data_IF_898769369258
#
_entry.id   IF_898769369258
#
_cell.length_a   1.000
_cell.length_b   1.000
_cell.length_c   1.000
_cell.angle_alpha   90.00
_cell.angle_beta   90.00
_cell.angle_gamma   90.00
#
_symmetry.space_group_name_H-M   'P 1'
#
loop_
_entity.id
_entity.type
_entity.pdbx_description
1 polymer ?
#
# COMPACT_ATOMS: atom_id res chain seq x y z
N UNK A 1 0.89 0.78 -43.25
CA UNK A 1 2.04 1.04 -42.43
C UNK A 1 1.77 1.14 -40.82
N UNK A 2 2.35 0.13 -39.85
CA UNK A 2 2.03 0.08 -38.51
C UNK A 2 3.07 1.39 -38.16
N UNK A 3 2.22 2.54 -37.71
CA UNK A 3 3.26 3.46 -36.79
C UNK A 3 4.10 3.22 -35.43
N UNK A 4 5.29 3.46 -35.99
CA UNK A 4 6.49 3.18 -35.45
C UNK A 4 6.63 4.45 -34.14
N UNK A 5 6.51 3.18 -32.83
CA UNK A 5 6.77 3.76 -31.99
C UNK A 5 7.83 3.64 -31.16
N UNK A 6 8.57 4.72 -30.56
CA UNK A 6 10.03 5.00 -30.03
C UNK A 6 9.68 4.77 -28.25
N UNK A 7 10.81 4.25 -27.63
CA UNK A 7 10.85 4.01 -25.94
C UNK A 7 10.26 5.57 -25.27
N UNK A 8 10.55 6.82 -25.87
CA UNK A 8 10.49 7.76 -25.47
C UNK A 8 9.16 8.30 -26.04
N UNK A 9 8.43 7.77 -26.35
CA UNK A 9 6.79 7.74 -27.11
C UNK A 9 5.70 7.20 -25.40
N UNK A 10 6.42 6.49 -24.71
CA UNK A 10 6.11 5.79 -23.52
C UNK A 10 6.38 6.34 -21.89
N UNK A 11 7.32 7.63 -22.31
CA UNK A 11 7.88 8.28 -21.00
C UNK A 11 6.83 9.54 -21.10
N UNK A 12 6.22 9.57 -22.41
CA UNK A 12 5.03 11.00 -22.16
C UNK A 12 3.72 10.38 -21.05
N UNK A 13 3.96 9.86 -19.85
CA UNK A 13 2.81 9.83 -19.00
C UNK A 13 2.50 10.72 -18.93
N UNK A 14 1.67 11.48 -19.44
CA UNK A 14 0.44 12.84 -18.41
C UNK A 14 0.36 12.09 -16.96
N UNK A 15 0.95 11.81 -16.14
CA UNK A 15 0.90 11.16 -14.88
C UNK A 15 0.00 11.92 -14.46
N UNK A 16 -1.39 11.48 -13.94
CA UNK A 16 -2.38 11.86 -13.00
C UNK A 16 -1.52 12.44 -11.79
N UNK A 17 -1.65 13.26 -11.25
CA UNK A 17 -0.92 13.83 -10.64
C UNK A 17 -1.24 13.29 -8.61
N UNK A 18 -1.62 12.04 -8.55
CA UNK A 18 -2.79 11.22 -7.67
C UNK A 18 -2.70 9.74 -8.08
N UNK A 19 -1.75 8.82 -8.47
CA UNK A 19 -1.89 7.77 -7.84
C UNK A 19 -1.40 7.19 -6.78
N UNK A 20 -2.12 7.08 -5.68
CA UNK A 20 -2.25 5.90 -4.75
C UNK A 20 -2.46 4.48 -5.63
N UNK A 21 -1.41 4.38 -5.81
CA UNK A 21 -0.73 3.01 -6.36
C UNK A 21 -1.54 1.71 -6.24
N UNK A 22 -2.10 1.82 -5.07
CA UNK A 22 -3.67 0.97 -4.53
C UNK A 22 -4.66 0.95 -5.33
N UNK A 23 -5.81 0.91 -5.78
CA UNK A 23 -6.92 0.77 -6.22
C UNK A 23 -7.95 0.35 -4.78
N UNK A 24 -8.43 0.64 -3.99
CA UNK A 24 -8.86 0.24 -2.81
C UNK A 24 -10.11 -0.56 -3.08
N UNK A 25 -10.18 -2.03 -2.75
CA UNK A 25 -10.61 -2.96 -3.28
C UNK A 25 -12.78 -2.51 -2.70
N UNK A 26 -13.67 -2.31 -3.49
CA UNK A 26 -14.57 -2.04 -3.40
C UNK A 26 -15.23 -3.50 -2.37
N UNK A 27 -14.37 -3.87 -1.46
CA UNK A 27 -15.10 -4.97 -0.56
C UNK A 27 -15.21 -4.29 1.26
N UNK A 28 -16.76 -3.49 0.92
CA UNK A 28 -17.52 -3.66 1.91
C UNK A 28 -16.49 -2.37 3.29
N UNK A 29 -15.92 -1.80 3.22
CA UNK A 29 -15.05 -0.81 3.97
C UNK A 29 -15.48 -0.04 3.90
N UNK A 30 -16.50 1.00 3.85
CA UNK A 30 -17.61 2.10 4.21
C UNK A 30 -17.51 2.28 5.57
N UNK A 31 -17.62 1.18 6.64
CA UNK A 31 -17.99 1.06 8.50
C UNK A 31 -16.91 0.31 9.28
N UNK A 32 -15.43 -0.29 8.08
CA UNK A 32 -14.42 -0.78 8.90
C UNK A 32 -13.73 -0.12 9.87
N UNK A 33 -13.87 -0.45 10.95
CA UNK A 33 -13.07 0.85 12.56
C UNK A 33 -11.78 -0.47 12.76
N UNK A 34 -10.52 0.21 12.56
CA UNK A 34 -9.33 -0.79 13.26
C UNK A 34 -9.17 -0.18 14.60
N UNK A 35 -8.53 -1.02 15.48
CA UNK A 35 -7.86 -0.56 16.41
C UNK A 35 -6.51 0.53 16.54
N UNK A 36 -6.89 1.60 17.39
CA UNK A 36 -5.82 2.52 16.99
C UNK A 36 -4.39 2.46 17.33
N UNK A 37 -4.46 1.31 18.40
CA UNK A 37 -3.04 0.50 18.48
C UNK A 37 -2.76 -0.14 17.65
N UNK A 38 -3.03 -0.74 16.47
CA UNK A 38 -2.89 -1.37 15.30
C UNK A 38 -2.21 -0.75 14.50
N UNK A 39 -2.47 0.59 14.09
CA UNK A 39 -2.11 1.60 13.20
C UNK A 39 -1.21 2.41 13.59
N UNK A 40 -0.80 2.55 15.12
CA UNK A 40 0.24 3.33 15.71
C UNK A 40 1.58 2.30 15.73
N UNK A 41 0.99 0.62 16.03
CA UNK A 41 2.11 -0.03 15.85
C UNK A 41 3.01 -0.12 14.04
N UNK A 42 1.60 0.29 12.90
CA UNK A 42 2.17 0.06 11.48
C UNK A 42 3.26 1.04 11.18
N UNK A 43 2.71 2.38 12.03
CA UNK A 43 3.25 3.66 12.42
C UNK A 43 4.62 3.74 12.80
N UNK A 44 4.70 2.70 13.60
CA UNK A 44 5.94 2.79 14.09
C UNK A 44 6.93 2.20 13.20
N UNK A 45 6.42 1.26 12.22
CA UNK A 45 7.00 0.06 11.37
C UNK A 45 7.13 0.45 9.83
N UNK A 46 7.21 1.93 9.40
CA UNK A 46 6.85 2.59 7.80
C UNK A 46 8.09 2.15 7.30
N UNK A 47 7.86 2.29 5.90
CA UNK A 47 8.86 2.17 4.91
C UNK A 47 8.82 3.78 4.18
N UNK A 48 9.95 4.28 3.78
CA UNK A 48 10.19 5.29 3.53
C UNK A 48 10.75 5.17 2.14
N UNK A 49 10.84 4.18 1.49
CA UNK A 49 11.80 3.88 0.22
C UNK A 49 13.12 4.41 -0.30
N UNK A 50 13.43 4.01 1.08
CA UNK A 50 15.63 4.48 0.98
C UNK A 50 15.85 3.01 0.20
N UNK A 51 16.76 3.87 -0.48
CA UNK A 51 17.96 2.98 -1.24
C UNK A 51 18.34 1.78 -0.44
N UNK A 52 18.53 2.09 1.11
CA UNK A 52 18.89 1.29 2.74
C UNK A 52 17.63 0.31 3.00
N UNK A 53 16.78 0.62 2.75
CA UNK A 53 15.15 -0.40 3.30
C UNK A 53 15.60 -1.64 2.52
N UNK A 54 14.94 -2.63 2.84
CA UNK A 54 14.50 -3.71 2.64
C UNK A 54 12.88 -3.90 2.31
N UNK A 55 12.78 -4.14 1.09
CA UNK A 55 10.98 -3.80 0.62
C UNK A 55 10.28 -5.22 1.04
N UNK A 56 11.10 -6.47 1.12
CA UNK A 56 10.81 -7.57 1.32
C UNK A 56 10.35 -8.03 3.22
N UNK A 57 11.75 -7.72 4.23
CA UNK A 57 11.44 -7.03 5.27
C UNK A 57 9.99 -6.35 6.04
N UNK A 58 10.54 -5.20 5.37
CA UNK A 58 9.24 -4.44 5.47
C UNK A 58 7.63 -5.18 5.35
N UNK A 59 7.76 -6.15 3.93
CA UNK A 59 6.72 -6.51 3.82
C UNK A 59 6.15 -7.76 4.56
N UNK A 60 7.09 -8.78 5.14
CA UNK A 60 7.35 -9.73 6.36
C UNK A 60 6.59 -8.54 7.53
N UNK A 61 7.21 -8.11 8.44
CA UNK A 61 6.79 -7.70 9.46
C UNK A 61 5.28 -6.99 9.43
N UNK A 62 4.99 -5.59 8.19
CA UNK A 62 3.36 -5.54 8.00
C UNK A 62 2.52 -6.70 7.79
N UNK A 63 2.85 -7.25 7.33
CA UNK A 63 1.84 -8.75 7.19
C UNK A 63 1.53 -9.66 8.37
N UNK A 64 2.70 -9.61 9.30
CA UNK A 64 2.86 -10.19 10.76
C UNK A 64 1.95 -9.26 11.76
N UNK A 65 2.72 -7.91 11.83
CA UNK A 65 1.65 -6.89 12.66
C UNK A 65 -0.27 -7.09 12.19
N UNK A 66 -0.30 -7.32 10.39
CA UNK A 66 -1.57 -7.24 9.89
C UNK A 66 -2.14 -8.48 11.21
N UNK A 67 -1.51 -9.64 10.99
CA UNK A 67 -2.14 -10.87 11.82
C UNK A 67 -2.46 -11.27 12.89
N UNK A 68 -1.98 -9.41 13.58
CA UNK A 68 -2.20 -10.16 15.01
C UNK A 68 -3.71 -9.31 15.33
N UNK A 69 -4.32 -9.43 14.36
CA UNK A 69 -5.57 -8.74 15.00
C UNK A 69 -6.71 -9.94 13.93
N UNK A 70 -7.66 -9.82 14.43
CA UNK A 70 -8.85 -10.63 13.50
C UNK A 70 -10.13 -10.15 13.66
N UNK A 71 -10.51 -9.87 12.68
CA UNK A 71 -12.12 -8.67 12.09
C UNK A 71 -12.87 -9.43 11.68
N UNK A 72 -13.93 -9.75 12.12
CA UNK A 72 -14.97 -10.29 11.96
C UNK A 72 -15.85 -10.28 10.33
N UNK A 73 -16.04 -10.58 9.79
CA UNK A 73 -16.54 -10.76 7.90
C UNK A 73 -15.89 -9.70 7.61
N UNK A 74 -14.49 -10.19 7.92
CA UNK A 74 -13.41 -9.22 6.68
C UNK A 74 -12.10 -10.05 6.50
N UNK A 75 -12.50 -9.84 5.14
CA UNK A 75 -11.18 -10.79 4.81
C UNK A 75 -9.54 -10.34 4.88
N UNK A 76 -8.91 -11.32 5.26
CA UNK A 76 -7.51 -11.18 5.77
C UNK A 76 -6.95 -9.96 4.92
N UNK A 77 -6.65 -10.06 3.29
CA UNK A 77 -6.19 -9.54 2.22
C UNK A 77 -6.98 -7.89 2.14
N UNK A 78 -8.27 -7.78 2.78
CA UNK A 78 -8.76 -6.73 2.78
C UNK A 78 -8.04 -5.89 3.67
N UNK A 79 -8.40 -6.07 5.05
CA UNK A 79 -7.36 -5.23 5.82
C UNK A 79 -6.23 -5.40 5.77
N UNK A 80 -5.13 -6.00 4.94
CA UNK A 80 -3.92 -5.85 4.78
C UNK A 80 -4.07 -4.60 3.42
N UNK A 81 -4.93 -4.84 2.67
CA UNK A 81 -4.62 -3.54 1.21
C UNK A 81 -5.66 -2.36 2.38
N UNK A 82 -6.21 -2.29 3.06
CA UNK A 82 -6.80 -1.03 3.73
C UNK A 82 -5.44 -0.54 4.48
N UNK A 83 -5.19 -1.16 5.58
CA UNK A 83 -3.95 -0.65 6.47
C UNK A 83 -2.28 -0.25 5.56
N UNK A 84 -2.34 -1.03 4.21
CA UNK A 84 -1.02 -0.96 3.71
C UNK A 84 -0.66 0.44 3.40
N UNK A 85 -1.36 1.91 3.58
CA UNK A 85 -0.57 3.14 3.40
C UNK A 85 -0.39 3.83 4.77
N UNK A 86 -0.97 3.08 5.76
CA UNK A 86 -0.33 3.66 7.09
C UNK A 86 1.05 2.86 7.16
N UNK A 87 1.83 2.44 6.07
CA UNK A 87 2.93 1.48 6.50
C UNK A 87 3.76 2.17 5.54
N UNK A 88 3.33 3.24 4.95
CA UNK A 88 4.68 4.05 4.48
C UNK A 88 4.73 5.32 4.47
N UNK A 89 5.83 6.09 3.97
CA UNK A 89 6.07 7.44 4.48
C UNK A 89 7.34 7.58 2.92
N UNK A 90 7.42 9.17 3.08
CA UNK A 90 8.51 9.55 2.06
C UNK A 90 8.23 9.42 0.87
N UNK A 91 9.53 8.86 -0.29
CA UNK A 91 9.52 8.80 -1.42
C UNK A 91 8.39 7.29 -1.52
N UNK A 92 7.75 6.37 -0.68
CA UNK A 92 7.55 5.57 -0.63
C UNK A 92 5.61 5.16 -1.06
N UNK A 93 5.65 6.70 -0.80
CA UNK A 93 4.00 6.84 -0.44
C UNK A 93 3.15 7.26 -1.34
#
# INVERSE_FOLDING_TARGET
QPRRVTLEDYSSTSVPQFFTSIVRPEVQAQNITYPYSLIQLIQGNQFHGLPNEDPYAHLATYIEICNTVRIAEVPKDAVRLNLFSFSLSGEAK
#
